data_IF_197961184274
#
_entry.id   IF_197961184274
#
_cell.length_a   1.000
_cell.length_b   1.000
_cell.length_c   1.000
_cell.angle_alpha   90.00
_cell.angle_beta   90.00
_cell.angle_gamma   90.00
#
_symmetry.space_group_name_H-M   'P 1'
#
loop_
_entity.id
_entity.type
_entity.pdbx_description
1 polymer ?
#
# COMPACT_ATOMS: atom_id res chain seq x y z
N UNK A 1 -12.86 -2.24 -9.81
CA UNK A 1 -12.11 -2.85 -9.42
C UNK A 1 -10.98 -2.38 -9.90
N UNK A 2 -10.64 -1.93 -11.40
CA UNK A 2 -9.19 -1.52 -12.11
C UNK A 2 -8.89 -0.96 -11.21
N UNK A 3 -9.60 0.19 -10.76
CA UNK A 3 -9.08 1.50 -9.72
C UNK A 3 -8.32 0.68 -8.83
N UNK A 4 -8.92 -0.25 -8.21
CA UNK A 4 -8.61 -0.61 -6.71
C UNK A 4 -7.08 -1.48 -7.04
N UNK A 5 -6.81 -2.16 -8.24
CA UNK A 5 -5.66 -2.89 -8.66
C UNK A 5 -4.42 -1.76 -9.04
N UNK A 6 -4.93 -0.79 -9.77
CA UNK A 6 -3.99 0.16 -10.11
C UNK A 6 -3.57 1.02 -8.35
N UNK A 7 -3.96 0.96 -7.85
CA UNK A 7 -4.05 1.46 -6.61
C UNK A 7 -2.66 1.01 -5.46
N UNK A 8 -3.26 -0.26 -5.31
CA UNK A 8 -2.82 -1.40 -4.70
C UNK A 8 -0.98 -1.79 -5.50
N UNK A 9 -0.87 -2.15 -6.69
CA UNK A 9 0.11 -2.05 -7.43
C UNK A 9 0.98 -0.41 -7.26
N UNK A 10 0.86 0.68 -7.52
CA UNK A 10 1.30 1.59 -7.09
C UNK A 10 2.25 1.33 -5.43
N UNK A 11 1.66 1.23 -4.63
CA UNK A 11 1.39 0.99 -3.23
C UNK A 11 2.54 -0.46 -2.66
N UNK A 12 2.08 -1.30 -3.45
CA UNK A 12 2.86 -2.41 -3.33
C UNK A 12 3.25 -3.31 -4.94
N UNK A 13 4.75 -3.51 -4.93
CA UNK A 13 5.65 -4.20 -6.35
C UNK A 13 5.01 -5.48 -6.58
N UNK A 14 4.39 -5.99 -5.46
CA UNK A 14 3.82 -7.39 -6.11
C UNK A 14 1.92 -7.21 -5.40
N UNK A 15 1.14 -7.86 -6.52
CA UNK A 15 0.07 -7.89 -6.09
C UNK A 15 -0.21 -8.70 -5.10
N UNK A 16 -0.72 -8.43 -4.09
CA UNK A 16 -1.14 -8.91 -2.80
C UNK A 16 -0.50 -9.80 -1.96
N UNK A 17 0.77 -9.51 -2.14
CA UNK A 17 1.68 -10.04 -1.62
C UNK A 17 3.14 -9.61 -0.60
N UNK A 18 2.48 -8.09 -0.03
CA UNK A 18 3.38 -7.62 1.15
C UNK A 18 2.90 -8.03 2.63
N UNK A 19 4.03 -8.70 2.83
CA UNK A 19 3.99 -8.44 4.23
C UNK A 19 3.90 -7.15 4.89
N UNK A 20 2.94 -6.23 5.08
CA UNK A 20 2.66 -5.74 6.27
C UNK A 20 4.13 -5.74 7.41
N UNK A 21 5.43 -4.99 6.95
CA UNK A 21 6.22 -5.37 8.09
C UNK A 21 6.14 -4.14 9.39
N UNK A 22 5.51 -4.94 10.39
CA UNK A 22 4.98 -4.11 10.79
C UNK A 22 6.41 -4.37 12.31
N UNK A 23 6.69 -3.53 12.81
CA UNK A 23 8.29 -3.32 13.76
C UNK A 23 7.24 -4.03 14.68
N UNK A 24 7.93 -5.80 15.51
CA UNK A 24 8.22 -6.08 17.00
C UNK A 24 6.92 -6.68 17.61
N UNK A 25 5.59 -5.92 17.04
CA UNK A 25 4.47 -6.26 17.69
C UNK A 25 3.34 -7.12 17.22
N UNK A 26 3.24 -7.54 16.07
CA UNK A 26 2.16 -8.41 14.95
C UNK A 26 3.02 -9.46 15.01
N UNK A 27 1.90 -10.21 14.75
CA UNK A 27 2.24 -12.04 14.18
C UNK A 27 3.20 -11.23 12.85
N UNK A 28 4.15 -12.60 12.60
CA UNK A 28 4.37 -12.58 11.56
C UNK A 28 3.76 -12.40 10.51
N UNK A 29 2.64 -12.75 10.62
CA UNK A 29 1.64 -12.95 9.42
C UNK A 29 1.25 -11.56 8.91
N UNK A 30 1.44 -10.57 8.39
CA UNK A 30 0.53 -9.36 8.00
C UNK A 30 0.88 -9.09 6.64
N UNK A 31 -0.21 -9.89 5.64
CA UNK A 31 0.06 -9.44 4.12
C UNK A 31 -1.34 -9.24 3.69
N UNK A 32 -1.74 -8.72 2.65
CA UNK A 32 -3.07 -8.17 1.93
C UNK A 32 -2.54 -9.13 0.63
N UNK A 33 -4.22 -10.07 0.71
CA UNK A 33 -4.19 -11.00 -0.77
C UNK A 33 -5.67 -9.90 -1.25
N UNK A 34 -5.50 -9.76 -2.42
CA UNK A 34 -6.23 -9.79 -3.36
C UNK A 34 -7.01 -10.71 -4.32
N UNK A 35 -8.16 -11.03 -4.14
CA UNK A 35 -9.26 -11.92 -4.64
C UNK A 35 -9.91 -11.24 -5.80
N UNK A 36 -10.36 -12.05 -7.04
CA UNK A 36 -11.16 -11.41 -8.11
C UNK A 36 -11.78 -12.79 -8.04
N UNK A 37 -13.43 -12.44 -8.19
CA UNK A 37 -14.01 -13.58 -8.83
C UNK A 37 -13.91 -14.53 -9.79
N UNK A 38 -12.86 -15.07 -9.73
CA UNK A 38 -12.33 -16.27 -10.96
C UNK A 38 -11.62 -17.02 -10.42
N UNK A 39 -11.73 -18.36 -11.09
CA UNK A 39 -10.94 -19.80 -10.56
C UNK A 39 -9.63 -19.85 -11.30
N UNK A 40 -9.64 -18.91 -11.96
CA UNK A 40 -7.95 -18.88 -12.59
C UNK A 40 -7.36 -17.95 -12.63
N UNK A 41 -6.17 -17.52 -12.89
CA UNK A 41 -5.02 -16.59 -12.87
C UNK A 41 -5.76 -16.23 -14.15
N UNK A 42 -5.64 -16.74 -15.65
CA UNK A 42 -6.15 -16.27 -16.87
C UNK A 42 -7.50 -15.61 -16.53
N UNK A 43 -8.54 -16.37 -16.40
CA UNK A 43 -9.51 -15.61 -15.76
C UNK A 43 -9.51 -14.05 -15.13
N UNK A 44 -8.34 -14.32 -14.15
CA UNK A 44 -8.97 -13.20 -13.23
C UNK A 44 -7.94 -12.11 -14.09
N UNK A 45 -7.25 -12.52 -15.06
CA UNK A 45 -6.59 -11.64 -15.79
C UNK A 45 -7.30 -10.88 -16.97
N UNK A 46 -8.41 -11.80 -17.30
CA UNK A 46 -9.12 -11.05 -18.40
C UNK A 46 -10.06 -10.32 -17.76
N UNK A 47 -10.70 -11.04 -17.20
CA UNK A 47 -11.61 -10.04 -16.35
C UNK A 47 -10.84 -8.61 -15.99
N UNK A 48 -9.75 -8.57 -15.44
CA UNK A 48 -9.87 -7.10 -15.26
C UNK A 48 -8.42 -6.24 -16.10
N UNK A 49 -8.14 -7.04 -17.17
CA UNK A 49 -8.25 -6.04 -18.73
C UNK A 49 -9.04 -6.22 -19.19
N UNK A 50 -10.03 -6.82 -19.36
CA UNK A 50 -11.00 -6.93 -20.59
C UNK A 50 -10.71 -7.80 -21.76
N UNK A 51 -9.41 -7.90 -21.50
CA UNK A 51 -9.30 -8.94 -22.74
C UNK A 51 -8.19 -9.80 -22.30
N UNK A 52 -8.02 -11.08 -22.90
CA UNK A 52 -6.50 -11.74 -22.62
C UNK A 52 -5.37 -11.35 -22.19
N UNK A 53 -4.44 -11.72 -21.26
CA UNK A 53 -3.45 -10.98 -21.22
C UNK A 53 -1.72 -11.23 -21.96
N UNK A 54 -1.42 -10.08 -22.59
CA UNK A 54 -0.14 -10.18 -23.28
C UNK A 54 0.79 -9.49 -22.81
N UNK A 55 1.92 -9.66 -22.30
CA UNK A 55 3.49 -9.59 -21.91
C UNK A 55 3.99 -8.57 -22.87
N UNK A 56 4.89 -7.69 -22.68
CA UNK A 56 5.61 -7.38 -23.20
C UNK A 56 6.90 -8.73 -24.32
N UNK A 57 6.50 -8.43 -25.54
CA UNK A 57 7.71 -9.22 -26.04
C UNK A 57 8.89 -8.54 -26.00
N UNK A 58 10.05 -9.62 -25.47
CA UNK A 58 11.21 -9.12 -25.04
C UNK A 58 12.07 -8.67 -25.52
N UNK A 59 12.30 -8.40 -27.10
CA UNK A 59 12.99 -7.38 -27.17
C UNK A 59 12.29 -6.13 -27.41
N UNK A 60 10.99 -5.70 -27.33
CA UNK A 60 10.26 -4.29 -26.89
C UNK A 60 10.93 -4.05 -25.56
N UNK A 61 11.25 -5.00 -24.48
CA UNK A 61 11.57 -4.75 -23.05
C UNK A 61 13.30 -4.72 -22.89
N UNK A 62 13.93 -5.58 -23.77
CA UNK A 62 15.27 -5.73 -24.00
C UNK A 62 16.32 -4.55 -25.08
N UNK A 63 15.57 -4.37 -25.61
CA UNK A 63 16.23 -3.02 -26.82
C UNK A 63 16.37 -2.24 -26.55
N UNK A 64 15.75 -1.44 -25.60
CA UNK A 64 16.38 -0.15 -25.06
C UNK A 64 17.55 -0.04 -24.25
N UNK A 65 17.98 -1.31 -23.90
CA UNK A 65 19.06 -1.27 -22.67
C UNK A 65 20.19 -1.83 -23.55
N UNK A 66 20.49 -2.72 -24.81
CA UNK A 66 21.25 -2.85 -25.69
C UNK A 66 22.42 -1.74 -25.43
N UNK A 67 22.18 -0.62 -26.11
CA UNK A 67 23.21 0.56 -25.69
C UNK A 67 24.13 0.86 -24.47
N UNK A 68 23.85 -0.10 -23.61
CA UNK A 68 24.59 -0.09 -22.46
C UNK A 68 25.74 -0.64 -22.34
N UNK A 69 26.87 0.17 -22.35
CA UNK A 69 28.28 -0.66 -22.22
C UNK A 69 28.56 -1.78 -21.03
N UNK A 70 28.33 -1.19 -20.17
CA UNK A 70 28.24 -1.60 -18.51
C UNK A 70 27.46 -3.18 -18.79
N UNK A 71 28.23 -4.50 -18.73
CA UNK A 71 27.51 -5.66 -18.27
C UNK A 71 26.44 -6.05 -17.62
N UNK A 72 27.30 -5.75 -16.34
CA UNK A 72 26.51 -5.48 -15.00
C UNK A 72 25.36 -4.76 -14.89
N UNK A 73 25.03 -3.30 -15.27
CA UNK A 73 24.43 -2.35 -14.96
C UNK A 73 23.18 -3.16 -16.02
N UNK A 74 24.02 -3.41 -17.38
CA UNK A 74 22.76 -3.70 -18.18
C UNK A 74 21.82 -5.17 -17.83
N UNK A 75 22.70 -5.72 -17.02
CA UNK A 75 21.99 -7.23 -16.70
C UNK A 75 21.03 -7.15 -15.43
N UNK A 76 21.51 -6.19 -14.69
CA UNK A 76 20.71 -5.76 -13.17
C UNK A 76 19.30 -4.78 -14.05
N UNK A 77 19.51 -3.62 -15.01
CA UNK A 77 18.19 -3.34 -15.40
C UNK A 77 17.36 -4.27 -16.27
N UNK A 78 17.95 -5.00 -16.94
CA UNK A 78 17.01 -6.14 -17.87
C UNK A 78 16.10 -7.38 -16.55
N UNK A 79 17.26 -7.38 -15.88
CA UNK A 79 16.18 -8.37 -14.57
C UNK A 79 15.91 -7.55 -13.34
N UNK A 80 15.61 -5.97 -13.51
CA UNK A 80 13.87 -5.48 -13.30
C UNK A 80 13.01 -5.58 -14.02
N UNK A 81 13.45 -5.74 -14.86
CA UNK A 81 12.34 -6.16 -16.21
C UNK A 81 11.59 -7.32 -16.57
N UNK A 82 12.46 -8.47 -16.16
CA UNK A 82 12.64 -9.95 -16.55
C UNK A 82 10.59 -9.89 -16.57
N UNK A 83 9.75 -9.12 -15.47
CA UNK A 83 8.28 -9.47 -14.89
C UNK A 83 7.54 -8.70 -15.85
N UNK A 84 8.23 -7.79 -17.16
CA UNK A 84 7.11 -7.08 -17.96
C UNK A 84 6.82 -8.04 -19.21
N UNK A 85 7.31 -9.50 -19.38
CA UNK A 85 6.65 -10.23 -20.22
C UNK A 85 5.83 -11.08 -20.09
N UNK A 86 5.55 -12.17 -20.79
CA UNK A 86 4.23 -12.72 -20.89
C UNK A 86 4.16 -13.65 -19.54
N UNK A 87 5.02 -13.97 -18.47
CA UNK A 87 5.62 -14.46 -17.62
C UNK A 87 4.79 -14.16 -16.16
N UNK A 88 4.73 -12.57 -16.46
CA UNK A 88 4.09 -11.70 -15.83
C UNK A 88 2.58 -12.54 -15.06
N UNK A 89 1.80 -13.07 -16.15
CA UNK A 89 0.28 -13.52 -15.70
C UNK A 89 0.69 -14.86 -14.23
N UNK A 90 1.86 -15.15 -14.33
CA UNK A 90 2.19 -16.44 -13.40
C UNK A 90 2.57 -15.94 -11.74
N UNK A 91 3.26 -14.71 -12.31
CA UNK A 91 3.74 -14.05 -11.20
C UNK A 91 2.83 -13.58 -10.12
N UNK A 92 1.60 -12.80 -11.06
CA UNK A 92 0.69 -12.29 -10.17
C UNK A 92 -0.77 -13.05 -10.26
N UNK A 93 -1.18 -13.98 -9.61
CA UNK A 93 -2.40 -14.82 -9.02
C UNK A 93 -3.18 -13.48 -7.93
N UNK A 94 -4.03 -13.21 -8.54
CA UNK A 94 -5.70 -12.41 -8.28
C UNK A 94 -6.69 -13.47 -8.23
N UNK A 95 -6.83 -14.88 -8.80
CA UNK A 95 -8.07 -15.69 -8.47
C UNK A 95 -8.13 -16.03 -7.54
N UNK A 96 -9.37 -16.77 -7.31
CA UNK A 96 -10.13 -17.11 -6.28
C UNK A 96 -9.87 -18.38 -6.29
N UNK A 97 -8.86 -18.98 -7.14
CA UNK A 97 -8.15 -20.54 -6.80
C UNK A 97 -8.06 -20.74 -5.93
N UNK A 98 -8.28 -22.75 -5.82
CA UNK A 98 -7.96 -23.36 -4.62
C UNK A 98 -6.52 -23.14 -3.94
N UNK A 99 -5.76 -23.13 -5.56
CA UNK A 99 -4.55 -22.73 -5.35
C UNK A 99 -3.89 -21.45 -4.02
N UNK A 100 -4.08 -20.30 -4.73
CA UNK A 100 -4.26 -19.06 -3.76
C UNK A 100 -4.98 -19.03 -2.96
N UNK A 101 -6.19 -19.31 -2.50
CA UNK A 101 -6.51 -19.74 -1.39
C UNK A 101 -5.54 -20.44 -0.64
N UNK A 102 -5.20 -21.78 -0.72
CA UNK A 102 -4.11 -22.40 0.21
C UNK A 102 -2.95 -21.35 0.51
N UNK A 103 -2.24 -20.97 -0.75
CA UNK A 103 -1.19 -20.09 -0.29
C UNK A 103 -1.25 -18.91 0.36
N UNK A 104 -2.80 -18.16 0.65
CA UNK A 104 -2.95 -17.41 1.17
C UNK A 104 -4.31 -17.54 1.60
N UNK A 105 -3.92 -18.43 3.24
CA UNK A 105 -5.33 -18.71 4.23
C UNK A 105 -5.67 -17.39 5.04
N UNK A 106 -6.85 -17.98 5.04
CA UNK A 106 -7.68 -16.63 6.15
C UNK A 106 -7.68 -17.56 7.43
N UNK A 107 -7.41 -16.74 8.50
CA UNK A 107 -7.90 -17.15 9.79
C UNK A 107 -8.54 -16.69 10.69
N UNK A 108 -8.94 -17.06 11.57
CA UNK A 108 -9.45 -16.08 13.00
C UNK A 108 -9.14 -14.89 13.43
N UNK A 109 -9.88 -13.47 13.39
CA UNK A 109 -9.25 -12.54 13.41
C UNK A 109 -8.60 -11.91 12.15
N UNK A 110 -8.80 -12.20 10.99
CA UNK A 110 -8.64 -11.49 9.85
C UNK A 110 -9.42 -10.44 9.38
N UNK A 111 -9.45 -9.73 8.58
CA UNK A 111 -10.10 -9.04 8.11
C UNK A 111 -10.35 -9.44 6.37
N UNK A 112 -11.49 -9.53 5.90
CA UNK A 112 -11.71 -9.66 4.49
C UNK A 112 -12.91 -8.59 3.98
N UNK A 113 -12.14 -7.71 2.97
CA UNK A 113 -13.36 -6.59 2.66
C UNK A 113 -13.95 -7.28 1.43
N UNK A 114 -15.10 -7.38 0.78
CA UNK A 114 -15.92 -7.66 0.01
C UNK A 114 -16.00 -5.53 -0.67
N UNK A 115 -16.26 -6.01 -1.65
CA UNK A 115 -16.15 -4.32 -2.68
C UNK A 115 -16.86 -4.91 -3.78
N UNK A 116 -18.22 -4.08 -4.08
CA UNK A 116 -19.04 -4.37 -5.18
C UNK A 116 -19.53 -3.25 -5.59
N UNK A 117 -19.20 -2.92 -6.78
CA UNK A 117 -20.13 -1.98 -7.82
C UNK A 117 -21.38 -2.05 -7.89
N UNK A 118 -21.89 -0.91 -8.26
CA UNK A 118 -23.78 -1.07 -8.91
C UNK A 118 -24.14 -2.15 -9.72
N UNK A 119 -23.07 -2.32 -10.82
CA UNK A 119 -23.60 -3.72 -11.64
C UNK A 119 -23.24 -4.93 -11.57
N UNK A 120 -22.77 -5.02 -10.54
CA UNK A 120 -22.13 -6.37 -9.87
C UNK A 120 -22.69 -6.99 -9.02
N UNK A 121 -23.97 -5.90 -7.77
CA UNK A 121 -24.91 -6.61 -6.93
C UNK A 121 -25.94 -7.77 -7.54
N UNK A 122 -26.46 -7.41 -8.53
CA UNK A 122 -27.75 -8.81 -8.73
C UNK A 122 -27.12 -9.79 -9.37
N UNK A 123 -25.68 -9.99 -10.05
CA UNK A 123 -25.07 -10.66 -10.48
C UNK A 123 -24.15 -11.68 -9.70
N UNK A 124 -23.42 -10.76 -8.43
CA UNK A 124 -22.39 -11.48 -7.95
C UNK A 124 -23.02 -12.26 -6.83
N UNK A 125 -23.67 -11.10 -5.81
CA UNK A 125 -24.77 -11.91 -4.72
C UNK A 125 -25.78 -12.94 -4.99
N UNK A 126 -25.81 -13.67 -5.23
CA UNK A 126 -26.43 -15.15 -5.56
C UNK A 126 -25.63 -16.11 -5.27
N UNK A 127 -26.75 -17.40 -4.44
CA UNK A 127 -26.17 -18.65 -4.32
C UNK A 127 -25.52 -19.14 -5.33
N UNK A 128 -24.46 -19.99 -5.00
CA UNK A 128 -23.63 -20.49 -6.31
C UNK A 128 -22.53 -19.97 -6.61
N UNK A 129 -22.49 -18.55 -6.60
CA UNK A 129 -21.53 -17.36 -7.42
C UNK A 129 -20.10 -17.60 -6.43
N UNK A 130 -19.27 -17.47 -6.78
CA UNK A 130 -17.49 -17.24 -6.38
C UNK A 130 -18.09 -16.12 -5.14
N UNK A 131 -18.77 -15.16 -5.10
CA UNK A 131 -18.72 -14.24 -4.36
C UNK A 131 -19.32 -14.40 -2.49
N UNK A 132 -20.31 -15.42 -2.60
CA UNK A 132 -21.21 -16.26 -1.97
C UNK A 132 -20.09 -17.00 -1.44
N UNK A 133 -19.47 -18.00 -2.19
CA UNK A 133 -18.40 -18.75 -1.46
C UNK A 133 -17.27 -17.83 -0.97
N UNK A 134 -17.02 -17.32 -1.29
CA UNK A 134 -15.94 -16.74 -1.08
C UNK A 134 -16.49 -16.41 0.43
N UNK A 135 -17.64 -15.60 0.96
CA UNK A 135 -18.09 -15.16 1.64
C UNK A 135 -18.66 -16.62 3.13
N UNK A 136 -18.87 -17.11 2.65
CA UNK A 136 -18.81 -18.67 3.14
C UNK A 136 -17.53 -18.91 3.86
N UNK A 137 -16.32 -19.27 3.30
CA UNK A 137 -14.84 -19.72 3.22
C UNK A 137 -14.61 -18.27 4.29
N UNK A 138 -14.80 -17.28 4.37
CA UNK A 138 -14.51 -16.17 5.11
C UNK A 138 -14.98 -16.08 6.71
N UNK A 139 -16.19 -16.44 6.46
CA UNK A 139 -17.17 -16.79 7.37
C UNK A 139 -16.86 -18.22 8.43
N UNK A 140 -16.75 -19.14 7.55
CA UNK A 140 -16.35 -20.35 8.24
C UNK A 140 -14.94 -20.20 8.85
N UNK A 141 -14.03 -19.56 8.54
CA UNK A 141 -12.81 -19.40 9.34
C UNK A 141 -12.66 -18.06 10.37
N UNK A 142 -13.48 -17.66 11.19
CA UNK A 142 -14.97 -16.57 12.29
C UNK A 142 -13.95 -15.17 11.75
N UNK A 143 -12.78 -15.17 9.87
CA UNK A 143 -12.48 -13.98 10.09
C UNK A 143 -13.46 -12.81 10.27
N UNK A 144 -13.33 -11.58 10.35
CA UNK A 144 -14.40 -10.27 10.11
C UNK A 144 -14.60 -9.82 8.84
N UNK A 145 -15.85 -10.02 8.40
CA UNK A 145 -16.19 -9.18 7.11
C UNK A 145 -16.25 -7.91 7.27
N UNK A 146 -15.95 -7.22 6.09
CA UNK A 146 -17.07 -6.16 6.00
C UNK A 146 -17.03 -6.05 4.72
N UNK A 147 -18.46 -5.53 3.93
CA UNK A 147 -19.09 -5.49 2.74
C UNK A 147 -19.21 -4.04 2.43
N UNK A 148 -18.74 -3.65 1.41
CA UNK A 148 -18.80 -2.27 1.16
C UNK A 148 -19.51 -2.61 -0.54
N UNK A 149 -20.85 -1.96 -0.27
CA UNK A 149 -21.81 -1.46 -1.52
C UNK A 149 -21.77 -0.75 -1.95
N UNK A 150 -21.66 -0.23 -3.40
CA UNK A 150 -21.54 1.11 -3.88
C UNK A 150 -23.72 0.68 -4.47
N UNK A 151 -24.11 1.41 -4.37
CA UNK A 151 -25.54 1.99 -5.08
C UNK A 151 -26.02 2.99 -5.99
N UNK A 152 -26.66 2.99 -7.04
CA UNK A 152 -26.74 3.73 -8.25
C UNK A 152 -28.12 4.59 -7.00
N UNK A 153 -28.11 6.19 -6.96
CA UNK A 153 -29.17 6.99 -6.69
C UNK A 153 -28.91 6.56 -4.89
N UNK A 154 -29.82 5.59 -4.72
CA UNK A 154 -30.14 5.48 -2.71
C UNK A 154 -29.61 4.29 -2.35
N UNK A 155 -29.46 3.56 -0.77
CA UNK A 155 -29.54 2.84 -0.25
C UNK A 155 -30.01 1.51 -0.64
N UNK A 156 -29.92 0.48 -0.60
CA UNK A 156 -30.81 -0.37 -0.79
C UNK A 156 -31.37 -0.83 0.53
N UNK A 157 -33.07 -1.32 0.19
CA UNK A 157 -33.47 -1.27 1.42
C UNK A 157 -33.16 -2.42 2.13
N UNK A 158 -33.46 -2.41 3.78
CA UNK A 158 -32.86 -4.00 4.37
C UNK A 158 -33.50 -4.97 3.66
N UNK A 159 -34.70 -4.91 3.21
CA UNK A 159 -35.53 -6.53 2.30
C UNK A 159 -34.75 -6.78 0.96
N UNK A 160 -34.09 -5.79 0.58
CA UNK A 160 -32.95 -6.28 -0.57
C UNK A 160 -32.56 -7.51 -0.34
N UNK A 161 -32.85 -8.61 -1.96
CA UNK A 161 -32.26 -10.05 -1.73
C UNK A 161 -30.85 -10.18 -0.87
N UNK A 162 -29.87 -9.05 -1.56
CA UNK A 162 -28.61 -9.33 -1.53
C UNK A 162 -28.02 -9.11 -0.46
N UNK A 163 -28.63 -8.57 0.47
CA UNK A 163 -28.83 -7.80 1.81
C UNK A 163 -29.12 -9.38 2.90
N UNK A 164 -30.03 -9.46 2.18
CA UNK A 164 -30.80 -10.58 3.37
C UNK A 164 -29.94 -11.87 2.80
N UNK A 165 -28.83 -12.17 1.36
CA UNK A 165 -28.17 -13.24 1.55
C UNK A 165 -26.62 -13.10 2.31
N UNK A 166 -26.41 -11.94 2.51
CA UNK A 166 -25.29 -11.65 3.11
C UNK A 166 -25.78 -11.67 4.58
N UNK A 167 -26.84 -11.04 5.62
CA UNK A 167 -26.91 -11.61 6.85
C UNK A 167 -27.15 -13.32 6.58
N UNK A 168 -27.75 -13.84 5.67
CA UNK A 168 -27.52 -15.60 6.24
C UNK A 168 -25.87 -16.03 6.11
N UNK A 169 -25.10 -15.48 4.88
CA UNK A 169 -24.53 -16.29 4.71
C UNK A 169 -22.86 -15.84 6.00
N UNK A 170 -22.75 -14.81 6.24
CA UNK A 170 -22.48 -13.59 7.16
C UNK A 170 -22.91 -13.15 7.86
N UNK A 171 -23.30 -13.43 9.24
CA UNK A 171 -24.55 -12.75 9.94
C UNK A 171 -24.07 -11.69 10.81
N UNK A 172 -22.52 -11.88 11.32
CA UNK A 172 -21.46 -10.32 11.88
C UNK A 172 -21.04 -9.54 10.74
N UNK A 173 -21.30 -9.72 9.78
CA UNK A 173 -20.79 -8.98 8.47
C UNK A 173 -21.03 -7.18 8.37
N UNK A 174 -20.46 -6.06 8.57
CA UNK A 174 -20.59 -4.78 8.74
C UNK A 174 -20.63 -4.55 6.94
N UNK A 175 -21.95 -4.14 6.35
CA UNK A 175 -22.02 -3.62 5.80
C UNK A 175 -22.23 -2.24 5.30
N UNK A 176 -21.53 -1.84 4.21
CA UNK A 176 -21.45 -0.41 4.39
C UNK A 176 -22.18 -0.19 2.82
N UNK A 177 -22.94 1.00 3.43
CA UNK A 177 -23.91 1.45 1.71
C UNK A 177 -22.91 2.32 1.15
N UNK A 178 -22.86 2.50 -0.14
CA UNK A 178 -22.36 4.37 -0.63
C UNK A 178 -23.29 4.17 -1.61
N UNK A 179 -24.26 5.36 -1.28
CA UNK A 179 -24.81 5.62 -2.17
C UNK A 179 -24.75 6.74 -3.14
N UNK A 180 -24.10 6.77 -4.68
CA UNK A 180 -23.63 7.43 -5.98
C UNK A 180 -24.79 7.85 -6.35
N UNK A 181 -24.80 9.32 -5.69
CA UNK A 181 -25.87 10.42 -6.38
C UNK A 181 -25.69 10.62 -7.57
N UNK A 182 -26.81 10.45 -8.54
CA UNK A 182 -26.70 11.10 -9.91
C UNK A 182 -26.93 12.69 -9.86
N UNK A 183 -25.45 13.32 -10.17
CA UNK A 183 -25.78 14.17 -10.75
C UNK A 183 -26.71 15.08 -11.67
N UNK A 184 -27.23 16.00 -11.56
CA UNK A 184 -28.31 16.83 -12.63
C UNK A 184 -28.04 16.85 -14.07
N UNK A 185 -27.48 16.45 -14.58
CA UNK A 185 -26.72 16.23 -15.25
C UNK A 185 -26.54 14.66 -15.91
N UNK A 186 -27.92 13.85 -16.32
CA UNK A 186 -27.57 12.35 -16.27
C UNK A 186 -27.01 11.83 -17.85
N UNK A 187 -25.79 12.23 -18.10
CA UNK A 187 -24.77 11.74 -18.95
C UNK A 187 -24.71 10.06 -18.06
N UNK A 188 -25.17 9.23 -19.08
CA UNK A 188 -25.11 7.82 -18.58
C UNK A 188 -23.32 7.83 -18.19
N UNK A 189 -23.09 7.02 -17.25
CA UNK A 189 -22.03 6.56 -17.40
C UNK A 189 -22.01 5.17 -17.66
N UNK A 190 -21.63 4.47 -18.75
CA UNK A 190 -22.17 3.53 -19.58
C UNK A 190 -20.43 2.57 -18.96
N UNK A 191 -19.44 3.23 -18.69
CA UNK A 191 -18.18 2.67 -18.16
C UNK A 191 -18.46 2.84 -16.78
N UNK A 192 -19.20 3.28 -15.98
CA UNK A 192 -18.85 2.84 -14.18
C UNK A 192 -17.51 3.77 -13.82
N UNK A 193 -17.43 4.60 -14.25
CA UNK A 193 -16.24 5.23 -13.68
C UNK A 193 -16.48 5.93 -12.56
N UNK A 194 -17.27 6.68 -12.38
CA UNK A 194 -18.14 6.98 -10.91
C UNK A 194 -18.04 6.34 -9.96
N UNK A 195 -18.25 5.39 -10.02
CA UNK A 195 -18.03 4.02 -9.11
C UNK A 195 -16.93 3.22 -8.74
N UNK A 196 -15.62 3.27 -10.25
CA UNK A 196 -14.46 3.03 -9.72
C UNK A 196 -13.56 4.00 -8.98
N UNK A 197 -13.94 4.73 -9.43
CA UNK A 197 -13.18 6.66 -8.70
C UNK A 197 -13.66 6.72 -7.26
N UNK A 198 -14.54 6.07 -7.07
CA UNK A 198 -15.72 6.54 -5.82
C UNK A 198 -14.79 5.05 -4.52
N UNK A 199 -14.80 3.69 -5.41
CA UNK A 199 -14.18 2.86 -4.75
C UNK A 199 -12.79 2.67 -4.15
N UNK A 200 -11.89 3.66 -5.44
CA UNK A 200 -10.90 4.25 -5.05
C UNK A 200 -10.51 5.25 -4.06
N UNK A 201 -10.95 6.15 -4.17
CA UNK A 201 -11.15 7.21 -2.97
C UNK A 201 -11.47 6.32 -1.89
N UNK A 202 -12.43 5.49 -1.61
CA UNK A 202 -12.89 4.69 -0.47
C UNK A 202 -11.41 3.72 0.17
N UNK A 203 -11.11 3.14 -0.92
CA UNK A 203 -9.79 2.00 -0.42
C UNK A 203 -8.55 2.89 0.12
N UNK A 204 -7.99 3.87 -0.69
CA UNK A 204 -7.26 5.26 -0.29
C UNK A 204 -7.51 5.42 0.95
N UNK A 205 -8.16 6.00 0.90
CA UNK A 205 -8.77 6.68 2.35
C UNK A 205 -8.48 5.23 3.33
N UNK A 206 -8.96 4.43 3.47
CA UNK A 206 -8.95 2.99 4.02
C UNK A 206 -7.19 2.99 4.66
N UNK A 207 -7.27 2.69 3.39
CA UNK A 207 -5.20 2.17 3.38
C UNK A 207 -4.49 3.51 4.25
N UNK A 208 -4.90 4.65 3.58
CA UNK A 208 -4.46 6.03 4.65
C UNK A 208 -4.32 5.97 6.09
N UNK A 209 -5.49 5.75 6.25
CA UNK A 209 -6.21 5.31 7.82
C UNK A 209 -5.59 4.47 8.88
N UNK A 210 -5.08 2.92 7.99
CA UNK A 210 -4.48 2.39 8.57
C UNK A 210 -3.27 2.57 8.87
N UNK A 211 -2.63 2.62 7.52
CA UNK A 211 -1.10 3.28 7.84
C UNK A 211 -0.93 4.63 9.05
N UNK A 212 -2.11 5.82 8.89
CA UNK A 212 -2.19 6.64 10.52
C UNK A 212 -2.38 6.11 11.40
N UNK A 213 -2.97 5.01 11.91
CA UNK A 213 -3.35 4.16 13.02
C UNK A 213 -1.76 3.18 13.41
N UNK A 214 -1.00 3.16 12.73
CA UNK A 214 0.06 2.47 12.84
C UNK A 214 1.19 3.23 13.24
N UNK A 215 1.25 4.76 13.15
CA UNK A 215 1.79 5.75 13.46
C UNK A 215 3.19 5.79 12.54
N UNK A 216 2.59 5.53 10.76
CA UNK A 216 3.69 5.75 9.64
C UNK A 216 3.12 6.90 9.06
N UNK A 217 2.67 8.05 9.30
CA UNK A 217 1.99 9.08 8.82
C UNK A 217 2.54 10.26 9.89
N UNK A 218 3.21 11.16 9.70
CA UNK A 218 3.42 12.39 10.07
C UNK A 218 2.93 13.69 9.33
N UNK A 219 1.64 14.45 10.17
CA UNK A 219 0.65 15.49 9.47
C UNK A 219 -0.13 14.77 8.08
N UNK A 220 0.35 15.27 7.08
CA UNK A 220 -0.14 14.49 5.76
C UNK A 220 0.35 13.66 5.10
N UNK A 221 1.79 13.11 5.78
CA UNK A 221 3.21 12.47 4.77
C UNK A 221 2.81 11.25 5.57
N UNK A 222 3.49 10.21 4.49
CA UNK A 222 3.54 8.67 4.74
C UNK A 222 5.09 8.90 5.04
N UNK A 223 5.68 8.34 6.32
CA UNK A 223 6.91 8.77 6.72
C UNK A 223 7.53 7.06 6.47
N UNK A 224 7.19 6.17 6.38
CA UNK A 224 7.37 4.92 6.33
C UNK A 224 8.00 4.56 4.74
N UNK A 225 8.47 5.04 3.88
CA UNK A 225 8.57 4.86 2.28
C UNK A 225 10.18 3.99 2.57
N UNK A 226 10.14 3.06 1.80
CA UNK A 226 10.92 1.93 1.35
C UNK A 226 12.06 2.72 0.40
N UNK A 227 13.15 2.47 -0.19
CA UNK A 227 14.53 3.08 -0.57
C UNK A 227 14.14 1.83 -2.17
N UNK A 228 13.11 1.21 -2.67
CA UNK A 228 13.48 0.33 -3.63
C UNK A 228 13.46 0.80 -5.16
N UNK A 229 13.01 1.87 -5.76
CA UNK A 229 13.55 2.39 -7.09
C UNK A 229 13.59 3.46 -7.04
N UNK A 230 14.49 4.12 -8.01
CA UNK A 230 14.73 5.98 -8.16
C UNK A 230 13.54 7.25 -7.28
N UNK A 231 12.19 6.50 -7.89
CA UNK A 231 11.07 7.33 -7.96
C UNK A 231 11.15 7.25 -5.80
N UNK A 232 11.13 6.43 -5.35
CA UNK A 232 11.31 5.93 -4.08
C UNK A 232 12.26 6.73 -2.97
N UNK A 233 13.67 6.54 -3.91
CA UNK A 233 14.57 6.96 -3.38
C UNK A 233 14.57 8.65 -3.05
N UNK A 234 14.13 9.10 -4.26
CA UNK A 234 13.81 10.60 -4.31
C UNK A 234 12.87 11.32 -3.28
N UNK A 235 11.60 10.09 -2.94
CA UNK A 235 10.58 10.50 -2.54
C UNK A 235 11.12 10.25 -0.62
N UNK A 236 11.76 9.42 -0.85
CA UNK A 236 12.62 9.24 1.09
C UNK A 236 13.64 10.19 1.06
N UNK A 237 14.33 10.75 0.12
CA UNK A 237 16.00 11.41 0.56
C UNK A 237 14.28 13.42 0.28
N UNK A 238 13.88 13.60 0.03
CA UNK A 238 12.67 14.68 0.03
C UNK A 238 12.01 14.40 1.66
N UNK A 239 11.32 13.81 1.51
CA UNK A 239 10.49 13.81 2.98
C UNK A 239 11.54 13.84 4.03
N UNK A 240 12.94 12.97 4.27
CA UNK A 240 13.90 13.79 5.52
C UNK A 240 14.41 15.01 5.47
N UNK A 241 14.63 15.20 4.27
CA UNK A 241 14.91 17.08 4.36
C UNK A 241 13.87 17.97 4.26
N UNK A 242 12.67 17.73 4.59
CA UNK A 242 11.25 18.12 4.72
C UNK A 242 10.99 18.59 6.06
N UNK A 243 11.07 16.90 7.13
CA UNK A 243 10.85 16.70 8.29
C UNK A 243 12.13 17.38 9.01
N UNK A 244 13.44 17.59 8.70
CA UNK A 244 14.28 18.34 9.52
C UNK A 244 14.20 19.48 9.09
N UNK A 245 14.04 20.20 8.02
CA UNK A 245 14.09 21.70 8.00
C UNK A 245 12.23 22.44 8.50
N UNK A 246 11.45 21.35 9.12
CA UNK A 246 10.34 21.83 9.65
C UNK A 246 11.04 21.82 11.10
N UNK A 247 11.35 20.69 11.20
CA UNK A 247 11.54 20.84 12.84
C UNK A 247 12.93 22.10 13.18
N UNK A 248 13.72 22.07 12.52
CA UNK A 248 14.53 23.13 12.51
C UNK A 248 13.99 24.85 12.28
N UNK A 249 12.83 24.76 11.41
CA UNK A 249 12.41 26.09 11.52
C UNK A 249 11.58 26.18 12.71
N UNK A 250 10.96 25.13 12.98
CA UNK A 250 9.93 25.75 14.24
C UNK A 250 10.41 25.09 15.79
N UNK A 251 11.27 24.23 15.81
CA UNK A 251 11.92 24.08 16.76
C UNK A 251 13.19 24.73 17.18
N UNK A 252 13.86 25.72 16.36
CA UNK A 252 15.34 26.25 16.87
C UNK A 252 15.56 26.97 17.96
N UNK A 253 14.60 26.83 18.99
CA UNK A 253 14.89 27.69 20.38
C UNK A 253 15.07 26.71 21.05
N UNK A 254 14.12 25.54 20.52
CA UNK A 254 14.15 24.34 21.76
C UNK A 254 15.27 23.75 21.45
N UNK A 255 16.22 23.27 20.16
CA UNK A 255 17.11 22.89 19.49
C UNK A 255 18.15 23.55 20.40
N UNK A 256 18.13 24.45 20.90
CA UNK A 256 19.44 25.73 21.34
C UNK A 256 20.16 26.20 20.21
N UNK A 257 19.56 26.76 18.77
CA UNK A 257 20.30 27.04 17.98
C UNK A 257 20.02 28.49 17.86
N UNK A 258 20.90 29.41 17.49
CA UNK A 258 21.59 30.77 17.77
C UNK A 258 20.78 31.57 16.85
N UNK A 259 20.50 31.26 16.00
CA UNK A 259 19.87 32.01 14.39
C UNK A 259 18.84 31.43 14.34
N UNK A 260 17.74 32.30 13.65
CA UNK A 260 16.55 32.43 12.77
C UNK A 260 16.47 31.61 11.44
N UNK A 261 17.89 32.04 11.09
CA UNK A 261 17.92 31.94 9.37
C UNK A 261 18.07 30.23 9.59
N UNK A 262 17.02 29.31 8.99
CA UNK A 262 17.03 28.02 8.97
C UNK A 262 18.28 27.63 8.07
N UNK A 263 19.28 26.91 8.60
CA UNK A 263 19.86 25.63 8.52
C UNK A 263 18.91 24.50 7.22
N UNK A 264 19.24 24.96 6.28
CA UNK A 264 18.54 24.14 5.26
C UNK A 264 18.99 23.02 5.21
N UNK A 265 18.88 21.71 5.45
CA UNK A 265 19.21 20.42 5.17
C UNK A 265 19.35 19.65 3.55
N UNK A 266 20.82 20.33 3.00
CA UNK A 266 21.14 20.10 1.73
C UNK A 266 20.69 18.98 1.21
N UNK A 267 19.99 18.66 -0.11
CA UNK A 267 19.20 17.42 -0.28
C UNK A 267 20.33 16.34 -0.45
N UNK A 268 21.73 16.85 -1.28
CA UNK A 268 22.93 15.80 -0.98
C UNK A 268 23.45 15.19 0.27
N UNK A 269 22.70 15.87 0.97
CA UNK A 269 23.27 15.65 2.68
C UNK A 269 22.17 14.54 3.03
N UNK A 270 21.07 14.89 3.09
CA UNK A 270 19.63 14.17 3.12
C UNK A 270 20.13 12.51 2.67
N UNK A 271 20.36 12.38 0.94
CA UNK A 271 20.53 11.20 0.50
C UNK A 271 21.55 10.32 1.01
N UNK A 272 22.68 11.06 1.23
CA UNK A 272 23.82 10.22 2.09
C UNK A 272 23.45 10.11 2.83
N UNK A 273 22.85 10.60 3.94
CA UNK A 273 22.05 9.98 5.28
C UNK A 273 20.96 8.92 4.43
N UNK A 274 20.28 9.11 3.86
CA UNK A 274 19.55 7.86 3.34
C UNK A 274 20.17 6.40 2.92
N UNK A 275 21.28 7.00 2.49
CA UNK A 275 21.80 5.34 1.72
C UNK A 275 22.82 4.82 3.12
N UNK A 276 23.40 5.55 3.96
CA UNK A 276 24.05 5.21 5.18
C UNK A 276 23.31 4.20 6.25
N UNK A 277 21.78 4.61 6.30
CA UNK A 277 20.70 4.30 7.42
C UNK A 277 20.29 3.35 6.18
N UNK A 278 20.31 2.80 5.05
CA UNK A 278 19.82 1.97 4.46
C UNK A 278 21.00 0.59 4.43
N UNK A 279 22.11 0.94 4.13
CA UNK A 279 23.03 0.53 4.69
C UNK A 279 23.41 -0.65 5.64
N UNK A 280 22.66 0.41 6.75
CA UNK A 280 22.58 -0.62 8.26
C UNK A 280 22.13 -1.22 8.40
N UNK A 281 20.92 -0.72 7.51
CA UNK A 281 19.40 -1.99 8.13
C UNK A 281 19.58 -3.14 7.20
N UNK A 282 20.21 -3.10 5.88
CA UNK A 282 20.11 -3.90 5.25
C UNK A 282 21.53 -4.75 5.56
N UNK A 283 22.19 -4.79 6.86
CA UNK A 283 23.65 -5.24 7.26
C UNK A 283 22.56 -6.36 8.33
N UNK A 284 21.56 -6.23 8.52
CA UNK A 284 20.54 -7.08 9.11
C UNK A 284 19.53 -7.91 8.52
N UNK A 285 19.40 -9.49 7.98
CA UNK A 285 18.79 -10.30 7.02
C UNK A 285 17.10 -9.66 7.71
N UNK A 286 16.45 -9.51 8.72
CA UNK A 286 15.53 -9.64 8.96
C UNK A 286 14.77 -8.13 8.74
N UNK A 287 15.89 -6.80 8.64
CA UNK A 287 15.54 -5.45 8.69
C UNK A 287 15.49 -5.05 7.20
N UNK A 288 15.94 -5.91 6.24
CA UNK A 288 15.67 -5.28 4.99
C UNK A 288 14.75 -4.85 4.21
N UNK A 289 13.75 -4.82 5.23
CA UNK A 289 12.46 -4.18 4.82
C UNK A 289 12.18 -3.26 5.37
N UNK A 290 12.45 -2.70 6.46
CA UNK A 290 12.10 -1.47 7.47
C UNK A 290 12.37 -0.10 5.83
N UNK A 291 11.76 1.30 7.47
CA UNK A 291 12.01 2.30 6.01
C UNK A 291 13.08 3.13 6.61
N UNK A 292 14.28 3.50 5.98
CA UNK A 292 15.36 3.92 6.74
C UNK A 292 14.91 5.48 6.87
N UNK A 293 14.44 6.12 6.25
CA UNK A 293 13.31 7.48 6.48
C UNK A 293 13.60 8.10 7.92
N UNK A 294 12.76 7.25 8.91
CA UNK A 294 12.66 7.97 10.24
C UNK A 294 13.91 7.64 10.68
N UNK A 295 14.57 6.88 10.88
CA UNK A 295 16.10 6.91 11.45
C UNK A 295 17.00 8.16 10.95
N UNK A 296 16.47 7.79 9.64
CA UNK A 296 17.13 9.54 8.49
C UNK A 296 16.98 10.58 9.45
N UNK A 297 15.66 10.46 9.55
CA UNK A 297 15.27 11.83 10.19
C UNK A 297 15.89 12.33 11.67
N UNK A 298 15.56 11.36 12.80
CA UNK A 298 16.15 11.20 14.01
C UNK A 298 17.62 11.49 13.85
N UNK A 299 18.41 10.82 12.83
CA UNK A 299 19.81 11.24 13.24
C UNK A 299 20.33 12.57 12.77
N UNK A 300 19.56 13.00 11.64
CA UNK A 300 19.78 14.46 11.98
C UNK A 300 19.59 15.28 12.75
N UNK A 301 18.63 15.52 13.10
CA UNK A 301 17.56 16.20 14.38
C UNK A 301 18.74 15.77 15.55
N UNK A 302 18.92 15.17 15.43
CA UNK A 302 20.15 14.25 16.94
C UNK A 302 21.81 15.15 16.50
N UNK A 303 21.87 15.13 15.65
CA UNK A 303 23.53 15.61 15.04
C UNK A 303 23.42 17.30 15.30
N UNK A 304 22.42 17.77 15.15
CA UNK A 304 22.21 18.72 14.93
C UNK A 304 21.88 19.27 16.67
N UNK A 305 21.02 18.65 17.15
CA UNK A 305 21.26 18.71 18.54
C UNK A 305 21.87 18.68 19.86
N UNK A 306 22.91 17.56 19.59
CA UNK A 306 24.09 17.36 20.39
C UNK A 306 25.59 17.77 19.39
N UNK A 307 25.17 18.77 18.49
CA UNK A 307 26.69 19.23 17.82
C UNK A 307 27.95 18.72 17.46
N UNK A 308 27.24 17.08 16.60
CA UNK A 308 28.17 15.93 16.78
C UNK A 308 27.33 15.06 15.47
N UNK A 309 28.52 14.29 15.13
CA UNK A 309 27.84 13.03 14.37
C UNK A 309 27.24 12.26 15.14
N UNK A 310 26.04 11.90 14.91
CA UNK A 310 24.91 10.75 15.72
C UNK A 310 25.59 9.33 14.93
N UNK A 311 25.19 8.04 15.51
CA UNK A 311 26.02 6.81 14.82
C UNK A 311 24.02 6.63 14.35
N UNK A 312 24.27 6.04 13.19
CA UNK A 312 22.71 5.16 13.16
C UNK A 312 22.14 4.43 14.07
N UNK A 313 22.79 3.36 14.17
CA UNK A 313 22.58 2.64 15.74
C UNK A 313 22.06 3.88 17.09
N UNK A 314 22.59 4.95 17.14
CA UNK A 314 21.70 5.49 18.57
C UNK A 314 20.63 6.01 17.89
N UNK A 315 20.72 6.66 16.84
CA UNK A 315 19.48 7.20 16.02
C UNK A 315 18.51 5.70 16.50
N UNK A 316 18.36 4.81 15.68
CA UNK A 316 17.99 3.77 15.81
C UNK A 316 17.23 3.03 16.78
N UNK A 317 17.84 3.42 17.91
CA UNK A 317 17.48 2.86 19.61
C UNK A 317 16.36 4.37 19.58
N UNK A 318 16.46 5.42 19.72
CA UNK A 318 15.86 6.49 19.83
C UNK A 318 14.53 6.30 19.03
N UNK A 319 14.69 6.29 17.72
CA UNK A 319 13.42 5.86 16.77
C UNK A 319 11.92 4.42 17.66
N UNK A 320 13.27 2.91 18.08
CA UNK A 320 12.62 2.11 18.76
C UNK A 320 11.87 2.35 19.60
N UNK A 321 12.30 3.60 20.74
CA UNK A 321 12.02 4.02 21.87
C UNK A 321 10.69 4.59 21.76
N UNK A 322 10.79 6.03 20.89
CA UNK A 322 10.06 7.14 20.54
C UNK A 322 8.72 6.71 19.20
N UNK A 323 9.59 5.86 18.78
CA UNK A 323 8.63 6.32 16.91
C UNK A 323 8.82 7.51 16.53
N UNK A 324 8.65 7.81 15.05
CA UNK A 324 9.01 9.30 14.39
C UNK A 324 7.83 10.39 14.96
N UNK A 325 6.70 9.71 14.90
CA UNK A 325 5.61 10.95 15.16
C UNK A 325 5.83 11.18 16.50
N UNK A 326 5.79 10.44 17.67
CA UNK A 326 5.79 11.17 19.23
C UNK A 326 7.47 11.91 19.34
N UNK A 327 8.31 11.28 18.66
CA UNK A 327 10.03 12.31 18.67
C UNK A 327 9.73 13.58 17.95
N UNK A 328 8.89 13.67 16.81
CA UNK A 328 8.87 15.07 16.40
C UNK A 328 7.87 15.75 17.13
N UNK A 329 7.26 15.46 17.69
CA UNK A 329 5.97 16.19 18.47
C UNK A 329 6.81 17.11 19.62
N UNK A 330 8.19 16.45 19.70
CA UNK A 330 8.56 16.83 21.35
C UNK A 330 9.40 17.81 20.93
N UNK A 331 9.66 18.07 19.55
CA UNK A 331 10.45 19.46 19.29
C UNK A 331 9.54 20.32 18.59
N UNK A 332 8.17 19.74 17.59
CA UNK A 332 7.58 21.22 17.20
C UNK A 332 6.24 21.62 18.15
N UNK A 333 5.84 21.12 19.33
CA UNK A 333 5.30 21.82 20.45
C UNK A 333 3.21 21.15 19.71
#
# INVERSE_FOLDING_TARGET
MISIFTDLTERSPTFGLNPIDVIGTFPKRSWIAMFTNADSTSKAWLKFLGRPFKGLAKDVFERPFEGIPDDDLRMRALNSLKNAGPDQQALYDFSFSEDNRRDHPIEEGDLALLALLPHELDGELREGTMVVDYLKHVTGHKAKVVVLLLTNGEALPSEHASLRLISVVSPDALVIQVPLTSLPSQSADPLNIRAEIAIKMLMNAHSTAVMTRMGRVVGNTMSNVRAGNLKLIGRATYLIKMHVDDVVKRGCKTLGLASPDPISLRYEDANAVLFDTLDYLTSFEERTQESPVPISIIRVIESIRLNRYVEVSEADGVYAEWGLEKYLYNWIG
#
